data_IF_254049938583
#
_entry.id   IF_254049938583
#
_cell.length_a   1.000
_cell.length_b   1.000
_cell.length_c   1.000
_cell.angle_alpha   90.00
_cell.angle_beta   90.00
_cell.angle_gamma   90.00
#
_symmetry.space_group_name_H-M   'P 1'
#
loop_
_entity.id
_entity.type
_entity.pdbx_description
1 polymer ?
#
# COMPACT_ATOMS: atom_id res chain seq x y z
N UNK A 1 6.11 -22.31 61.46
CA UNK A 1 7.62 -22.37 60.93
C UNK A 1 7.32 -23.06 59.48
N UNK A 2 7.50 -22.62 58.61
CA UNK A 2 6.81 -23.00 57.23
C UNK A 2 7.30 -24.25 56.71
N UNK A 3 6.78 -25.17 56.36
CA UNK A 3 6.87 -26.61 54.94
C UNK A 3 7.34 -25.30 54.32
N UNK A 4 8.25 -25.67 53.68
CA UNK A 4 9.25 -25.46 52.64
C UNK A 4 9.01 -26.43 51.48
N UNK A 5 7.90 -25.79 50.58
CA UNK A 5 7.37 -26.58 49.42
C UNK A 5 8.14 -27.04 48.52
N UNK A 6 8.64 -28.08 48.20
CA UNK A 6 9.68 -27.92 46.62
C UNK A 6 9.25 -27.23 45.62
N UNK A 7 9.87 -26.73 45.20
CA UNK A 7 9.66 -25.06 44.36
C UNK A 7 9.58 -26.26 42.73
N UNK A 8 8.46 -26.25 42.55
CA UNK A 8 8.25 -27.04 41.22
C UNK A 8 8.25 -26.15 39.81
N UNK A 9 10.00 -26.15 39.62
CA UNK A 9 10.44 -25.38 38.52
C UNK A 9 10.47 -26.30 37.89
N UNK A 10 9.01 -26.52 36.88
CA UNK A 10 9.21 -27.39 35.30
C UNK A 10 10.88 -27.53 35.10
N UNK A 11 10.99 -29.46 34.97
CA UNK A 11 11.99 -29.57 35.36
C UNK A 11 13.16 -28.85 34.33
N UNK A 12 14.04 -27.77 34.60
CA UNK A 12 14.67 -27.04 33.85
C UNK A 12 15.73 -28.53 33.22
N UNK A 13 16.09 -28.19 32.23
CA UNK A 13 17.01 -29.39 31.21
C UNK A 13 17.90 -29.58 31.90
N UNK A 14 18.25 -31.19 32.33
CA UNK A 14 19.05 -32.04 33.36
C UNK A 14 20.27 -31.97 32.20
N UNK A 15 21.07 -30.67 32.78
CA UNK A 15 22.27 -30.62 31.73
C UNK A 15 23.40 -31.85 31.80
N UNK A 16 23.14 -32.69 32.58
CA UNK A 16 24.42 -33.99 33.22
C UNK A 16 23.81 -35.23 32.19
N UNK A 17 22.34 -35.52 31.53
CA UNK A 17 22.51 -36.46 31.09
C UNK A 17 22.57 -36.06 28.86
N UNK A 18 22.61 -35.11 28.45
CA UNK A 18 22.90 -35.46 27.02
C UNK A 18 24.37 -34.58 26.84
N UNK A 19 25.24 -35.56 26.90
CA UNK A 19 26.66 -35.02 26.77
C UNK A 19 27.35 -35.38 25.18
N UNK A 20 26.35 -34.26 23.97
CA UNK A 20 26.23 -34.31 22.50
C UNK A 20 26.04 -33.59 21.74
N UNK A 21 24.81 -32.53 21.84
CA UNK A 21 24.30 -32.20 20.92
C UNK A 21 24.22 -30.77 21.87
N UNK A 22 24.62 -30.04 21.56
CA UNK A 22 24.38 -28.57 21.82
C UNK A 22 24.09 -28.27 20.55
N UNK A 23 25.03 -28.42 19.46
CA UNK A 23 24.80 -28.30 18.10
C UNK A 23 23.18 -28.15 17.06
N UNK A 24 23.23 -29.80 17.68
CA UNK A 24 21.77 -29.68 17.29
C UNK A 24 20.82 -29.28 17.75
N UNK A 25 20.82 -28.93 19.00
CA UNK A 25 19.59 -28.22 19.74
C UNK A 25 19.81 -26.82 18.90
N UNK A 26 20.72 -26.11 18.93
CA UNK A 26 21.06 -24.70 17.96
C UNK A 26 20.75 -24.81 16.32
N UNK A 27 21.24 -26.25 15.49
CA UNK A 27 20.79 -26.20 14.41
C UNK A 27 18.62 -26.24 14.36
N UNK A 28 18.13 -26.99 15.44
CA UNK A 28 16.80 -27.11 15.87
C UNK A 28 16.19 -26.02 15.89
N UNK A 29 16.61 -25.00 16.64
CA UNK A 29 16.26 -23.50 16.87
C UNK A 29 16.48 -22.61 15.87
N UNK A 30 16.81 -22.85 14.96
CA UNK A 30 17.25 -22.49 13.55
C UNK A 30 16.31 -22.73 12.76
N UNK A 31 16.39 -23.80 12.78
CA UNK A 31 15.06 -24.84 11.84
C UNK A 31 13.78 -24.05 12.04
N UNK A 32 13.50 -24.21 13.26
CA UNK A 32 12.04 -23.29 13.76
C UNK A 32 12.14 -21.98 13.27
N UNK A 33 13.04 -20.97 13.96
CA UNK A 33 13.49 -19.85 13.49
C UNK A 33 13.19 -19.48 11.91
N UNK A 34 13.79 -20.18 10.80
CA UNK A 34 13.48 -20.00 9.66
C UNK A 34 12.08 -20.86 9.32
N UNK A 35 11.38 -21.63 9.92
CA UNK A 35 10.38 -22.12 9.46
C UNK A 35 8.79 -21.38 9.56
N UNK A 36 9.31 -20.53 10.96
CA UNK A 36 8.50 -19.34 11.38
C UNK A 36 8.87 -18.06 10.34
N UNK A 37 9.85 -17.65 10.13
CA UNK A 37 9.75 -16.83 8.92
C UNK A 37 9.60 -16.90 7.75
N UNK A 38 9.92 -18.23 6.94
CA UNK A 38 8.71 -18.79 5.89
C UNK A 38 7.18 -18.40 5.77
N UNK A 39 6.92 -18.97 7.14
CA UNK A 39 5.60 -18.54 7.04
C UNK A 39 5.20 -17.54 7.06
N UNK A 40 5.41 -16.41 7.57
CA UNK A 40 5.39 -15.56 7.89
C UNK A 40 5.41 -14.01 6.41
N UNK A 41 6.22 -14.33 5.82
CA UNK A 41 6.33 -14.08 4.75
C UNK A 41 5.71 -14.86 3.58
N UNK A 42 5.05 -15.86 3.43
CA UNK A 42 3.92 -16.60 2.77
C UNK A 42 2.48 -15.96 2.94
N UNK A 43 2.35 -15.59 4.49
CA UNK A 43 0.91 -15.01 4.71
C UNK A 43 1.24 -13.43 4.34
N UNK A 44 2.27 -12.81 4.36
CA UNK A 44 2.38 -11.36 4.07
C UNK A 44 2.08 -10.93 2.62
N UNK A 45 3.18 -12.05 1.96
CA UNK A 45 2.73 -12.20 0.35
C UNK A 45 1.00 -12.77 0.34
N UNK A 46 0.16 -13.24 0.39
CA UNK A 46 -0.89 -13.26 0.57
C UNK A 46 -1.66 -12.39 0.64
N UNK A 47 -1.50 -11.11 1.81
CA UNK A 47 -2.53 -10.48 1.90
C UNK A 47 -2.24 -8.95 1.60
N UNK A 48 -1.09 -9.03 1.18
CA UNK A 48 -0.33 -7.90 -0.01
C UNK A 48 -0.79 -7.75 -0.87
N UNK A 49 -0.94 -9.18 -2.17
CA UNK A 49 -1.63 -9.33 -3.00
C UNK A 49 -2.93 -9.13 -3.18
N UNK A 50 -4.18 -9.14 -2.04
CA UNK A 50 -5.33 -9.51 -1.95
C UNK A 50 -5.56 -7.71 -1.70
N UNK A 51 -4.77 -7.04 -0.92
CA UNK A 51 -4.83 -5.89 -0.43
C UNK A 51 -5.11 -5.11 -2.21
N UNK A 52 -3.45 -4.97 -2.36
CA UNK A 52 -2.81 -4.67 -3.70
C UNK A 52 -4.19 -4.53 -5.12
N UNK A 53 -4.77 -5.46 -5.46
CA UNK A 53 -5.91 -6.01 -5.75
C UNK A 53 -6.35 -5.10 -5.84
N UNK A 54 -7.60 -4.89 -4.55
CA UNK A 54 -8.63 -4.23 -4.03
C UNK A 54 -8.19 -2.57 -4.26
N UNK A 55 -6.90 -2.15 -3.90
CA UNK A 55 -6.64 -1.02 -4.32
C UNK A 55 -6.54 -0.82 -5.97
N UNK A 56 -6.38 -1.77 -6.59
CA UNK A 56 -6.37 -1.55 -8.17
C UNK A 56 -7.49 -1.62 -8.78
N UNK A 57 -8.34 -2.27 -8.69
CA UNK A 57 -10.16 -1.95 -8.83
C UNK A 57 -10.54 -0.54 -8.70
N UNK A 58 -10.21 -0.02 -7.54
CA UNK A 58 -10.58 1.43 -6.81
C UNK A 58 -9.81 2.76 -7.55
N UNK A 59 -9.05 1.89 -8.80
CA UNK A 59 -7.95 3.19 -9.34
C UNK A 59 -9.12 4.32 -9.88
N UNK A 60 -9.22 5.40 -9.23
CA UNK A 60 -10.22 6.55 -10.19
C UNK A 60 -10.20 6.69 -10.75
N UNK A 61 -11.67 6.46 -11.41
CA UNK A 61 -11.93 6.47 -13.07
C UNK A 61 -11.95 7.84 -12.97
N UNK A 62 -11.45 8.43 -13.79
CA UNK A 62 -11.93 9.94 -14.16
C UNK A 62 -13.12 10.00 -14.57
N UNK A 63 -14.62 10.73 -14.16
CA UNK A 63 -14.86 10.93 -14.83
C UNK A 63 -15.22 12.44 -15.87
N UNK A 64 -15.70 11.99 -17.25
CA UNK A 64 -15.05 13.17 -18.31
C UNK A 64 -14.99 14.68 -17.73
N UNK A 65 -14.85 15.46 -18.83
CA UNK A 65 -15.09 16.91 -18.86
C UNK A 65 -16.62 17.27 -17.95
N UNK A 66 -16.46 17.66 -16.74
CA UNK A 66 -17.96 18.32 -15.93
C UNK A 66 -17.48 20.05 -15.69
N UNK A 67 -18.68 20.48 -16.25
CA UNK A 67 -19.26 22.21 -15.82
C UNK A 67 -19.21 22.15 -14.81
N UNK A 68 -18.00 23.25 -13.56
CA UNK A 68 -18.64 23.75 -12.85
C UNK A 68 -19.74 24.70 -12.84
N UNK A 69 -20.63 24.45 -12.11
CA UNK A 69 -21.96 24.93 -11.91
C UNK A 69 -21.95 26.35 -10.99
N UNK A 70 -20.98 26.09 -9.77
CA UNK A 70 -21.30 27.39 -8.86
C UNK A 70 -19.91 26.94 -7.78
N UNK A 71 -19.42 28.24 -7.09
CA UNK A 71 -18.17 27.94 -6.39
C UNK A 71 -18.85 28.88 -5.28
N UNK A 72 -19.12 27.27 -4.62
CA UNK A 72 -19.05 27.67 -3.19
C UNK A 72 -18.29 28.04 -2.40
N UNK A 73 -16.80 27.77 -2.11
CA UNK A 73 -15.86 28.06 -1.51
C UNK A 73 -14.81 27.89 -2.47
N UNK A 74 -13.26 28.82 -2.31
CA UNK A 74 -12.09 28.42 -3.04
C UNK A 74 -11.94 26.55 -3.05
N UNK A 75 -12.04 26.03 -2.04
CA UNK A 75 -12.04 24.79 -1.77
C UNK A 75 -12.97 23.41 -2.41
N UNK A 76 -14.08 24.38 -2.35
CA UNK A 76 -15.06 23.05 -2.97
C UNK A 76 -16.06 24.07 -4.03
N UNK A 77 -16.93 23.20 -5.17
CA UNK A 77 -17.54 23.94 -6.03
C UNK A 77 -18.21 22.71 -6.74
N UNK A 78 -19.35 22.70 -7.03
CA UNK A 78 -20.69 22.27 -7.84
C UNK A 78 -20.28 21.98 -8.77
N UNK A 79 -20.58 20.56 -9.52
CA UNK A 79 -20.54 20.59 -10.78
C UNK A 79 -21.73 20.01 -11.43
N UNK A 80 -21.83 19.66 -12.62
CA UNK A 80 -22.75 19.08 -13.31
C UNK A 80 -22.64 17.64 -13.25
N UNK A 81 -23.21 17.05 -12.97
CA UNK A 81 -23.05 15.72 -12.81
C UNK A 81 -23.71 14.72 -14.14
N UNK A 82 -23.28 14.00 -14.84
CA UNK A 82 -23.92 13.07 -15.69
C UNK A 82 -25.54 12.38 -14.86
N UNK A 83 -26.19 12.67 -15.72
CA UNK A 83 -27.50 11.80 -15.34
C UNK A 83 -26.86 10.28 -14.40
N UNK A 84 -26.58 9.21 -14.46
CA UNK A 84 -26.06 8.00 -14.32
C UNK A 84 -25.11 7.76 -13.01
N UNK A 85 -24.37 9.18 -12.94
CA UNK A 85 -23.99 9.16 -11.86
C UNK A 85 -24.29 9.78 -10.69
N UNK A 86 -24.39 8.90 -9.42
CA UNK A 86 -25.49 9.61 -7.93
C UNK A 86 -24.75 9.49 -6.65
N UNK A 87 -23.92 10.30 -6.96
CA UNK A 87 -23.35 11.37 -5.67
C UNK A 87 -23.13 12.52 -5.62
N UNK A 88 -22.81 13.40 -4.27
CA UNK A 88 -22.95 14.30 -4.32
C UNK A 88 -22.11 15.50 -5.44
N UNK A 89 -23.06 16.24 -6.02
CA UNK A 89 -22.35 17.33 -7.13
C UNK A 89 -21.20 18.56 -6.50
N UNK A 90 -21.10 18.70 -4.81
CA UNK A 90 -20.04 18.93 -4.68
C UNK A 90 -18.97 18.69 -4.40
N UNK A 91 -17.99 19.03 -5.07
CA UNK A 91 -16.37 18.60 -5.06
C UNK A 91 -15.58 19.52 -4.79
N UNK A 92 -14.86 18.84 -3.71
CA UNK A 92 -13.24 19.97 -3.76
C UNK A 92 -12.13 19.85 -4.75
N UNK A 93 -11.15 20.89 -4.36
CA UNK A 93 -10.34 21.51 -5.98
C UNK A 93 -9.43 20.37 -6.09
N UNK A 94 -8.95 19.62 -4.87
CA UNK A 94 -8.10 18.86 -5.29
C UNK A 94 -8.68 17.40 -5.86
N UNK A 95 -9.76 16.62 -6.15
CA UNK A 95 -10.35 16.27 -6.98
C UNK A 95 -11.06 16.45 -8.58
N UNK A 96 -10.21 17.60 -9.15
CA UNK A 96 -10.68 18.03 -10.27
C UNK A 96 -9.92 18.66 -10.84
N UNK A 97 -9.45 18.11 -12.10
CA UNK A 97 -8.67 18.55 -12.97
C UNK A 97 -8.89 19.98 -13.71
N UNK A 98 -8.09 20.74 -14.39
CA UNK A 98 -7.84 21.48 -15.14
C UNK A 98 -8.52 20.87 -16.67
N UNK A 99 -9.85 21.28 -17.22
CA UNK A 99 -9.85 20.60 -18.62
C UNK A 99 -8.98 21.28 -19.92
N UNK A 100 -8.21 20.71 -19.94
CA UNK A 100 -7.06 21.31 -21.44
C UNK A 100 -7.94 20.70 -22.33
N UNK A 101 -8.53 21.50 -23.16
CA UNK A 101 -9.75 21.29 -24.31
C UNK A 101 -8.19 21.07 -25.11
N UNK A 102 -8.81 20.17 -26.97
CA UNK A 102 -7.95 19.94 -27.80
C UNK A 102 -7.52 21.66 -28.57
N UNK A 103 -7.96 22.50 -27.72
CA UNK A 103 -7.79 24.12 -28.24
C UNK A 103 -6.70 25.06 -27.86
N UNK A 104 -5.52 24.16 -27.79
CA UNK A 104 -4.23 25.10 -27.65
C UNK A 104 -3.86 25.50 -29.34
N UNK A 105 -4.21 26.76 -29.33
CA UNK A 105 -2.94 26.97 -30.70
C UNK A 105 -1.80 26.83 -30.95
N UNK A 106 -1.28 26.30 -29.92
CA UNK A 106 0.08 26.50 -30.01
C UNK A 106 0.90 24.97 -30.43
N UNK A 107 0.04 24.52 -31.19
CA UNK A 107 0.68 23.09 -31.83
C UNK A 107 1.01 23.45 -33.01
N UNK A 108 1.26 24.62 -33.44
CA UNK A 108 2.43 25.47 -34.95
C UNK A 108 3.01 26.15 -34.11
N UNK A 109 4.27 25.65 -33.55
CA UNK A 109 5.35 26.35 -33.58
C UNK A 109 6.55 25.29 -34.18
N UNK A 110 6.56 25.74 -35.47
CA UNK A 110 7.67 26.34 -36.30
C UNK A 110 9.19 25.29 -35.61
N UNK A 111 9.06 23.75 -36.33
CA UNK A 111 10.66 23.77 -36.14
C UNK A 111 11.49 24.47 -37.38
N UNK A 112 12.08 25.65 -36.91
CA UNK A 112 13.15 26.48 -37.75
C UNK A 112 13.77 26.28 -36.73
N UNK A 113 14.83 25.53 -36.12
CA UNK A 113 16.02 25.73 -35.49
C UNK A 113 16.89 25.57 -37.34
N UNK A 114 17.49 26.24 -37.92
CA UNK A 114 18.55 27.01 -37.73
C UNK A 114 20.42 25.91 -37.64
N UNK A 115 20.58 25.90 -38.56
CA UNK A 115 22.18 25.31 -38.28
C UNK A 115 22.94 25.05 -37.51
N UNK A 116 24.05 24.34 -38.12
CA UNK A 116 25.48 24.19 -37.64
C UNK A 116 25.77 22.90 -38.21
N UNK A 117 26.71 22.59 -38.76
CA UNK A 117 28.19 23.20 -39.06
C UNK A 117 28.62 22.11 -39.38
N UNK A 118 29.55 22.07 -40.08
CA UNK A 118 30.90 21.54 -40.44
C UNK A 118 31.22 21.15 -42.04
#
# INVERSE_FOLDING_TARGET
MIPRCPLDLSVAPDRTRLHGEAVDFVIELEAVHQRARDKLEHSVAKYKAAADSKCRELRSRKIGPVEVVECINPNAYRVRLPPHIRTADVFNVKHLSRFHGDNDPLASETKLSSSGGT
#
